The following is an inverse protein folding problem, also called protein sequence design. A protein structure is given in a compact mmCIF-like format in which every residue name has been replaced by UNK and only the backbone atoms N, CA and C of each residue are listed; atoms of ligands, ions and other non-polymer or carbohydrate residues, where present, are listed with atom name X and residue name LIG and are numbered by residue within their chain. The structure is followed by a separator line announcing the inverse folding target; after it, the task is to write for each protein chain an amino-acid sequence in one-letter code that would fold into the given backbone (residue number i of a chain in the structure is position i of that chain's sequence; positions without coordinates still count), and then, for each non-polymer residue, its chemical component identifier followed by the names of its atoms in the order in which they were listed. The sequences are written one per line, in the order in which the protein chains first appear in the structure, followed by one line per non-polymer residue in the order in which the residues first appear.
data_IF_552459690545
#
_entry.id   IF_552459690545
#
_cell.length_a   1.000
_cell.length_b   1.000
_cell.length_c   1.000
_cell.angle_alpha   90.00
_cell.angle_beta   90.00
_cell.angle_gamma   90.00
#
_symmetry.space_group_name_H-M   'P 1'
#
loop_
_entity.id
_entity.type
_entity.pdbx_description
1 polymer ?
#
# COMPACT_ATOMS: atom_id res chain seq x y z
N UNK A 1 -20.02 5.47 -46.71
CA UNK A 1 -18.74 4.81 -45.70
C UNK A 1 -17.75 5.49 -45.37
N UNK A 2 -17.75 6.47 -44.67
CA UNK A 2 -17.06 8.26 -44.74
C UNK A 2 -16.13 7.97 -43.39
N UNK A 3 -14.48 8.28 -43.71
CA UNK A 3 -14.19 8.49 -43.11
C UNK A 3 -13.76 10.08 -42.45
N UNK A 4 -14.00 9.61 -40.96
CA UNK A 4 -13.33 11.01 -40.19
C UNK A 4 -11.61 10.75 -39.67
N UNK A 5 -10.84 11.92 -39.87
CA UNK A 5 -9.81 12.37 -39.28
C UNK A 5 -10.22 13.13 -38.33
N UNK A 6 -9.82 12.55 -37.39
CA UNK A 6 -9.55 13.17 -35.95
C UNK A 6 -8.59 14.26 -35.66
N UNK A 7 -8.28 15.31 -35.61
CA UNK A 7 -7.47 16.16 -35.48
C UNK A 7 -6.87 16.42 -33.92
N UNK A 8 -5.52 15.74 -33.82
CA UNK A 8 -5.00 15.71 -32.75
C UNK A 8 -5.05 17.52 -32.17
N UNK A 9 -6.35 18.23 -31.12
CA UNK A 9 -5.97 19.98 -30.96
C UNK A 9 -4.59 19.36 -29.48
N UNK A 10 -3.51 19.68 -29.42
CA UNK A 10 -2.37 19.72 -28.70
C UNK A 10 -2.69 20.60 -27.87
N UNK A 11 -3.44 20.17 -26.50
CA UNK A 11 -3.28 21.39 -25.37
C UNK A 11 -2.00 21.47 -24.69
N UNK A 12 -0.92 22.13 -24.78
CA UNK A 12 0.33 23.01 -24.23
C UNK A 12 -0.34 23.33 -23.30
N UNK A 13 -1.48 22.43 -22.09
CA UNK A 13 -1.00 22.86 -20.52
C UNK A 13 0.44 24.09 -19.76
N UNK A 14 0.20 25.25 -20.40
CA UNK A 14 1.30 25.96 -19.89
C UNK A 14 1.30 26.84 -18.54
N UNK A 15 1.53 25.74 -17.56
CA UNK A 15 2.31 25.44 -16.24
C UNK A 15 1.96 26.73 -15.30
N UNK A 16 0.87 27.17 -15.18
CA UNK A 16 -0.15 28.56 -14.23
C UNK A 16 -1.05 28.07 -13.98
N UNK A 17 -1.63 26.99 -14.00
CA UNK A 17 -2.55 26.30 -13.23
C UNK A 17 -3.02 25.04 -12.06
N UNK A 18 -1.32 24.65 -11.99
CA UNK A 18 -1.20 23.72 -10.96
C UNK A 18 -1.57 23.84 -9.69
N UNK A 19 -0.96 25.49 -9.24
CA UNK A 19 -0.86 25.66 -8.00
C UNK A 19 -1.99 25.83 -7.22
N UNK A 20 -3.05 25.39 -7.42
CA UNK A 20 -4.62 25.28 -6.80
C UNK A 20 -4.48 23.57 -6.48
N UNK A 21 -3.92 22.58 -7.03
CA UNK A 21 -4.10 21.65 -6.97
C UNK A 21 -3.48 20.90 -5.56
N UNK A 22 -4.61 19.92 -4.57
CA UNK A 22 -3.97 19.72 -3.60
C UNK A 22 -2.70 18.75 -3.51
N UNK A 23 -2.10 19.01 -2.66
CA UNK A 23 -0.81 18.04 -2.41
C UNK A 23 -0.86 16.78 -1.99
N UNK A 24 0.05 15.55 -2.83
CA UNK A 24 -0.07 14.63 -2.61
C UNK A 24 -0.16 14.19 -1.38
N UNK A 25 0.23 14.22 -0.05
CA UNK A 25 -0.30 13.78 0.97
C UNK A 25 -1.61 14.44 1.56
N UNK A 26 -1.72 15.38 1.05
CA UNK A 26 -3.29 15.98 1.38
C UNK A 26 -4.23 14.72 0.98
N UNK A 27 -4.01 14.29 0.05
CA UNK A 27 -4.99 13.97 -1.14
C UNK A 27 -4.81 11.94 -0.30
N UNK A 28 -4.06 12.03 -0.34
CA UNK A 28 -3.67 10.30 1.05
C UNK A 28 -3.81 10.22 1.82
N UNK A 29 -4.10 11.63 2.48
CA UNK A 29 -4.71 11.68 3.89
C UNK A 29 -6.33 11.32 3.85
N UNK A 30 -7.15 11.91 2.74
CA UNK A 30 -7.99 11.52 2.62
C UNK A 30 -9.22 10.02 1.67
N UNK A 31 -7.58 9.47 1.25
CA UNK A 31 -7.83 7.72 1.60
C UNK A 31 -7.68 7.31 2.86
N UNK A 32 -6.60 7.56 3.65
CA UNK A 32 -6.49 7.22 4.88
C UNK A 32 -4.61 7.73 5.48
N UNK A 33 -5.26 8.51 6.80
CA UNK A 33 -3.98 9.00 7.05
C UNK A 33 -2.91 8.19 7.35
N UNK A 34 -1.90 8.42 7.37
CA UNK A 34 -0.42 7.20 7.14
C UNK A 34 -0.22 6.51 8.70
N UNK A 35 -0.37 6.99 9.38
CA UNK A 35 -0.80 6.18 10.57
C UNK A 35 -2.18 5.41 11.07
N UNK A 36 -3.30 5.25 10.35
CA UNK A 36 -4.46 4.76 9.92
C UNK A 36 -4.28 3.60 9.19
N UNK A 37 -3.79 4.10 8.33
CA UNK A 37 -3.00 2.93 7.01
C UNK A 37 -1.92 2.14 7.78
N UNK A 38 -1.07 2.23 8.62
CA UNK A 38 0.00 1.58 9.23
C UNK A 38 -0.56 0.73 10.41
N UNK A 39 -1.74 0.98 10.65
CA UNK A 39 -2.45 0.15 12.10
C UNK A 39 -3.41 -0.63 11.39
N UNK A 40 -4.09 0.09 10.16
CA UNK A 40 -5.11 -1.06 9.07
C UNK A 40 -4.34 -2.44 8.53
N UNK A 41 -2.56 -1.94 8.24
CA UNK A 41 -1.92 -3.24 7.44
C UNK A 41 -1.51 -4.05 8.57
N UNK A 42 -1.03 -3.70 10.06
CA UNK A 42 -1.35 -3.84 11.25
C UNK A 42 -2.30 -5.04 11.51
N UNK A 43 -3.50 -4.39 11.34
CA UNK A 43 -4.79 -5.02 11.39
C UNK A 43 -4.48 -6.76 10.50
N UNK A 44 -4.45 -5.90 9.51
CA UNK A 44 -4.12 -7.52 8.47
C UNK A 44 -3.19 -8.46 8.57
N UNK A 45 -1.77 -8.21 8.99
CA UNK A 45 -1.15 -8.95 9.35
C UNK A 45 -1.20 -9.56 10.70
N UNK A 46 -1.86 -8.77 12.12
CA UNK A 46 -2.24 -9.83 12.74
C UNK A 46 -3.34 -10.71 12.59
N UNK A 47 -4.19 -10.21 11.87
CA UNK A 47 -5.62 -11.38 11.23
C UNK A 47 -4.30 -12.68 10.85
N UNK A 48 -3.45 -12.85 9.65
CA UNK A 48 -2.86 -13.34 8.84
C UNK A 48 -2.23 -14.61 9.78
N UNK A 49 -1.23 -14.07 10.71
CA UNK A 49 -1.10 -14.77 11.99
C UNK A 49 -1.61 -15.51 13.19
N UNK A 50 -2.87 -15.03 12.71
CA UNK A 50 -3.73 -15.72 13.90
C UNK A 50 -4.50 -17.33 12.87
N UNK A 51 -4.91 -16.91 11.68
CA UNK A 51 -4.91 -17.70 10.83
C UNK A 51 -4.24 -18.95 10.91
N UNK A 52 -2.50 -18.36 11.02
CA UNK A 52 -1.89 -19.89 10.65
C UNK A 52 -1.55 -20.02 12.10
N UNK A 53 -1.57 -19.73 13.05
CA UNK A 53 -0.97 -19.87 15.21
C UNK A 53 -1.81 -18.87 15.79
N UNK A 54 -3.21 -19.34 15.79
CA UNK A 54 -3.80 -18.87 16.61
C UNK A 54 -3.19 -19.03 18.16
N UNK A 55 -3.99 -17.70 18.84
CA UNK A 55 -3.51 -17.75 19.99
C UNK A 55 -1.83 -16.55 19.93
N UNK A 56 -1.16 -16.58 19.15
CA UNK A 56 -0.10 -15.87 18.96
C UNK A 56 -0.40 -14.36 19.45
N UNK A 57 0.22 -14.29 19.77
CA UNK A 57 0.06 -11.95 19.55
C UNK A 57 1.85 -11.99 18.98
N UNK A 58 1.43 -10.65 18.29
CA UNK A 58 2.31 -10.50 17.10
C UNK A 58 2.52 -8.69 17.99
N UNK A 59 3.76 -8.16 18.35
CA UNK A 59 3.75 -6.96 18.55
C UNK A 59 4.04 -6.15 17.54
N UNK A 60 3.24 -4.98 17.57
CA UNK A 60 3.59 -3.94 16.37
C UNK A 60 4.98 -3.64 15.55
N UNK A 61 6.34 -3.13 16.24
CA UNK A 61 7.61 -3.42 15.84
C UNK A 61 7.53 -5.04 14.87
N UNK A 62 7.10 -6.03 15.41
CA UNK A 62 7.39 -7.82 14.39
C UNK A 62 6.75 -7.32 13.48
N UNK A 63 4.99 -6.81 13.39
CA UNK A 63 4.42 -6.71 12.16
C UNK A 63 4.58 -5.17 11.19
N UNK A 64 5.80 -4.94 12.16
CA UNK A 64 6.62 -3.73 10.94
C UNK A 64 7.88 -3.88 10.23
N UNK A 65 8.05 -5.30 10.73
CA UNK A 65 9.81 -5.70 10.06
C UNK A 65 9.43 -6.24 9.15
N UNK A 66 10.58 -5.64 7.86
CA UNK A 66 9.65 -6.30 6.42
C UNK A 66 9.98 -7.47 5.77
N UNK A 67 11.22 -8.54 6.45
CA UNK A 67 11.10 -10.30 6.74
C UNK A 67 10.70 -10.30 7.52
N UNK A 68 9.51 -9.72 8.18
CA UNK A 68 8.48 -10.47 9.13
C UNK A 68 6.78 -10.53 7.73
N UNK A 69 6.63 -9.13 7.26
CA UNK A 69 5.67 -8.82 6.28
C UNK A 69 6.32 -9.60 5.10
N UNK A 70 6.82 -9.91 4.66
CA UNK A 70 7.39 -11.22 3.68
C UNK A 70 6.91 -12.72 3.68
N UNK A 71 7.69 -12.97 5.23
CA UNK A 71 7.24 -14.63 5.53
C UNK A 71 5.58 -14.77 5.81
N UNK A 72 5.25 -13.62 6.39
CA UNK A 72 3.69 -13.71 6.12
C UNK A 72 2.68 -13.90 5.00
N UNK A 73 3.85 -12.93 4.33
CA UNK A 73 3.13 -12.88 2.46
C UNK A 73 3.26 -14.00 1.88
N UNK A 74 4.26 -14.70 2.30
CA UNK A 74 4.41 -16.11 1.65
C UNK A 74 3.64 -16.91 2.19
N UNK A 75 3.67 -17.50 3.43
CA UNK A 75 2.41 -18.41 3.40
C UNK A 75 1.40 -17.89 3.37
N UNK A 76 0.41 -16.83 3.12
CA UNK A 76 -1.03 -16.24 2.65
C UNK A 76 -0.78 -16.70 0.93
N UNK A 77 0.26 -16.57 0.06
CA UNK A 77 0.74 -17.50 -1.22
C UNK A 77 0.51 -18.70 -1.08
N UNK A 78 0.75 -19.74 -0.08
CA UNK A 78 0.18 -20.99 0.13
C UNK A 78 2.13 -21.69 0.25
N UNK A 79 2.82 -20.86 0.00
CA UNK A 79 4.37 -20.73 0.38
C UNK A 79 4.69 -21.60 1.89
N UNK A 80 4.07 -22.15 2.40
CA UNK A 80 4.53 -22.77 4.22
C UNK A 80 3.24 -22.31 5.25
N UNK A 81 3.92 -22.06 6.23
CA UNK A 81 2.88 -21.69 7.41
C UNK A 81 4.11 -20.52 8.03
N UNK A 82 3.44 -19.99 8.69
CA UNK A 82 4.19 -19.01 9.60
C UNK A 82 4.66 -19.78 11.24
N UNK A 83 5.94 -19.45 11.67
CA UNK A 83 6.27 -19.79 12.40
C UNK A 83 6.77 -18.56 13.56
N UNK A 84 6.33 -18.11 14.46
CA UNK A 84 6.06 -17.01 15.42
C UNK A 84 7.22 -17.24 15.96
N UNK A 85 8.34 -18.25 16.05
CA UNK A 85 9.60 -18.50 16.68
C UNK A 85 10.57 -17.74 15.89
N UNK A 86 10.74 -18.54 14.99
CA UNK A 86 11.60 -18.00 13.24
C UNK A 86 11.12 -16.51 12.98
N UNK A 87 10.12 -16.03 13.37
CA UNK A 87 9.48 -14.80 12.63
C UNK A 87 10.49 -13.82 13.91
N UNK A 88 10.70 -13.86 15.23
CA UNK A 88 10.91 -13.65 16.17
C UNK A 88 12.61 -13.44 16.29
N UNK A 89 13.32 -14.49 15.47
CA UNK A 89 14.40 -14.59 15.07
C UNK A 89 14.79 -13.62 13.83
N UNK A 90 14.22 -13.46 13.01
CA UNK A 90 14.33 -13.16 11.56
C UNK A 90 14.33 -11.46 12.32
N UNK A 91 13.89 -10.83 12.87
CA UNK A 91 13.14 -9.41 13.78
C UNK A 91 14.24 -9.00 14.72
N UNK A 92 15.44 -9.67 15.41
CA UNK A 92 16.33 -9.86 15.97
C UNK A 92 17.40 -9.21 15.14
N UNK A 93 17.65 -8.47 13.76
CA UNK A 93 18.48 -8.43 12.91
C UNK A 93 18.72 -7.01 13.55
N UNK A 94 20.20 -6.74 13.64
CA UNK A 94 20.95 -5.55 14.19
C UNK A 94 20.65 -3.87 13.24
N UNK A 95 20.37 -3.77 13.97
CA UNK A 95 20.01 -2.01 12.94
C UNK A 95 20.45 -0.95 13.46
N UNK A 96 20.85 0.66 13.49
CA UNK A 96 21.18 1.73 13.73
C UNK A 96 20.19 2.86 13.54
N UNK A 97 19.82 3.38 14.56
CA UNK A 97 18.63 5.01 14.42
C UNK A 97 19.61 5.77 13.53
N UNK A 98 18.98 6.37 12.26
CA UNK A 98 19.60 7.46 11.01
C UNK A 98 18.62 8.31 11.61
N UNK A 99 17.59 8.06 12.58
CA UNK A 99 16.22 9.07 11.53
C UNK A 99 14.88 7.74 10.94
N UNK A 100 15.85 6.59 10.96
CA UNK A 100 15.08 5.56 10.45
C UNK A 100 16.28 4.25 10.65
N UNK A 101 15.51 3.00 10.75
CA UNK A 101 15.90 1.96 11.35
C UNK A 101 17.36 1.39 10.08
N UNK A 102 18.19 1.93 10.26
CA UNK A 102 19.67 0.89 9.13
C UNK A 102 19.91 -0.10 9.44
N UNK A 103 20.04 -1.11 8.57
CA UNK A 103 20.81 -2.31 8.80
C UNK A 103 22.34 -2.39 8.98
N UNK A 104 21.92 -3.05 10.32
CA UNK A 104 23.76 -2.64 10.76
C UNK A 104 24.25 -4.45 11.02
N UNK A 105 23.36 -5.36 11.06
CA UNK A 105 23.98 -6.21 10.99
C UNK A 105 25.08 -7.68 10.26
N UNK A 106 25.90 -8.08 10.74
CA UNK A 106 27.65 -8.50 9.95
C UNK A 106 27.03 -9.21 9.42
N UNK A 107 25.62 -9.94 9.77
CA UNK A 107 24.66 -11.30 9.14
C UNK A 107 23.39 -11.18 8.32
N UNK A 108 23.83 -9.98 7.72
CA UNK A 108 22.45 -9.25 7.05
C UNK A 108 22.24 -9.46 5.88
N UNK A 109 23.38 -9.91 5.10
CA UNK A 109 23.50 -10.59 3.74
C UNK A 109 22.70 -11.57 3.43
N UNK A 110 22.69 -12.38 4.88
CA UNK A 110 22.04 -14.09 4.49
C UNK A 110 20.56 -13.66 4.91
N UNK A 111 20.23 -12.89 5.65
CA UNK A 111 19.10 -12.60 6.71
C UNK A 111 18.25 -11.80 5.49
N UNK A 112 18.97 -10.69 4.36
CA UNK A 112 18.00 -10.23 3.20
C UNK A 112 18.22 -11.25 2.15
N UNK A 113 18.56 -12.69 1.86
CA UNK A 113 19.07 -12.65 0.60
C UNK A 113 17.99 -12.72 -0.11
N UNK A 114 16.48 -12.96 0.50
CA UNK A 114 15.19 -12.81 -0.74
C UNK A 114 15.24 -11.52 -1.34
N UNK A 115 15.14 -10.85 -0.07
CA UNK A 115 15.01 -9.19 -1.29
C UNK A 115 16.37 -8.89 -1.40
N UNK A 116 17.36 -8.84 -1.67
CA UNK A 116 18.41 -8.79 -2.08
C UNK A 116 18.55 -9.47 -3.90
N UNK A 117 18.07 -10.77 -4.21
CA UNK A 117 17.66 -11.32 -4.70
C UNK A 117 16.94 -11.04 -5.60
N UNK A 118 15.63 -10.35 -5.30
CA UNK A 118 14.79 -10.09 -6.21
C UNK A 118 15.20 -8.97 -6.46
N UNK A 119 15.89 -8.09 -5.84
CA UNK A 119 16.43 -6.91 -7.09
C UNK A 119 17.60 -7.10 -7.80
N UNK A 120 18.72 -7.82 -7.35
CA UNK A 120 19.70 -8.21 -8.10
C UNK A 120 19.65 -8.11 -9.72
N UNK A 121 20.43 -7.27 -10.40
CA UNK A 121 20.44 -7.26 -11.51
C UNK A 121 20.83 -8.85 -12.64
N UNK A 122 20.80 -8.95 -13.43
CA UNK A 122 21.44 -10.65 -13.90
C UNK A 122 22.80 -11.04 -13.69
N UNK A 123 23.19 -11.87 -12.38
CA UNK A 123 24.42 -12.07 -12.30
C UNK A 123 25.22 -11.54 -11.22
N UNK A 124 24.35 -10.32 -10.28
CA UNK A 124 24.90 -9.61 -9.46
C UNK A 124 24.24 -9.91 -8.69
N UNK A 125 24.75 -10.22 -6.95
CA UNK A 125 24.87 -10.39 -5.59
C UNK A 125 25.06 -9.15 -5.15
N UNK A 126 24.12 -8.17 -4.66
CA UNK A 126 24.71 -6.95 -3.93
C UNK A 126 24.22 -7.36 -2.81
N UNK A 127 25.49 -6.95 -1.40
CA UNK A 127 25.55 -6.98 -0.58
C UNK A 127 25.00 -5.61 0.28
N UNK A 128 24.67 -5.71 1.72
CA UNK A 128 24.64 -4.92 2.42
C UNK A 128 26.16 -4.05 2.81
N UNK A 129 26.22 -3.14 3.11
CA UNK A 129 26.97 -2.43 4.00
C UNK A 129 26.48 -2.65 5.19
N UNK A 130 27.66 -2.97 6.15
CA UNK A 130 27.24 -3.29 7.64
C UNK A 130 28.12 -2.59 8.62
N UNK A 131 28.10 -2.69 10.07
CA UNK A 131 28.91 -2.61 11.00
C UNK A 131 30.60 -3.37 10.68
N UNK A 132 30.66 -4.12 9.97
CA UNK A 132 32.51 -5.24 9.57
C UNK A 132 32.58 -4.67 8.66
N UNK A 133 32.01 -3.41 8.08
CA UNK A 133 33.26 -2.42 6.89
C UNK A 133 33.43 -1.16 7.52
N UNK A 134 32.99 -0.77 9.09
CA UNK A 134 33.76 -0.34 10.07
C UNK A 134 33.67 1.72 9.68
N UNK A 135 34.65 2.39 9.20
CA UNK A 135 34.71 4.03 8.94
C UNK A 135 33.74 4.18 7.64
N UNK A 136 33.39 3.51 6.77
CA UNK A 136 32.73 2.89 5.51
C UNK A 136 31.22 3.01 5.99
N UNK A 137 31.09 2.21 6.49
CA UNK A 137 29.52 2.49 7.52
C UNK A 137 29.17 3.49 8.16
N UNK A 138 30.00 3.78 8.73
CA UNK A 138 29.80 5.29 9.71
C UNK A 138 29.24 6.05 8.99
N UNK A 139 30.18 6.22 7.92
CA UNK A 139 30.36 7.55 7.06
C UNK A 139 28.93 7.31 6.58
N UNK A 140 28.13 6.53 5.98
CA UNK A 140 27.02 5.91 4.74
C UNK A 140 25.86 6.21 6.30
N UNK A 141 26.10 6.03 7.45
CA UNK A 141 24.96 5.80 8.79
C UNK A 141 24.76 7.71 8.71
N UNK A 142 26.17 8.47 8.32
CA UNK A 142 26.19 9.98 8.66
C UNK A 142 25.09 10.49 7.66
N UNK A 143 25.82 10.31 6.21
CA UNK A 143 25.00 10.64 5.24
C UNK A 143 23.62 10.42 5.46
N UNK A 144 23.12 9.29 5.49
CA UNK A 144 21.90 8.92 5.93
C UNK A 144 20.97 9.55 6.97
N UNK A 145 21.58 9.72 7.96
CA UNK A 145 21.14 10.67 8.80
C UNK A 145 20.86 12.16 8.16
N UNK A 146 21.95 12.55 7.89
CA UNK A 146 22.01 14.29 6.92
C UNK A 146 20.67 13.91 5.86
N UNK A 147 20.03 12.63 5.13
CA UNK A 147 19.28 12.44 3.58
C UNK A 147 18.46 12.65 4.83
N UNK A 148 17.89 12.13 5.34
CA UNK A 148 16.38 12.13 6.30
C UNK A 148 16.49 13.19 6.65
N UNK A 149 17.21 13.89 7.88
CA UNK A 149 16.96 15.44 8.36
C UNK A 149 16.27 16.64 6.69
N UNK A 150 17.13 15.85 5.83
CA UNK A 150 17.32 17.02 4.73
C UNK A 150 15.33 17.27 3.97
N UNK A 151 15.39 15.51 3.87
CA UNK A 151 13.55 15.24 3.39
C UNK A 151 12.82 15.71 4.27
N UNK A 152 12.96 15.74 5.81
CA UNK A 152 11.99 16.53 6.94
C UNK A 152 11.84 17.98 6.12
N UNK A 153 13.19 18.72 6.31
CA UNK A 153 13.24 19.72 6.01
C UNK A 153 12.76 20.33 5.05
N UNK A 154 12.76 19.85 3.83
CA UNK A 154 12.19 20.29 2.54
C UNK A 154 11.16 20.21 2.06
N UNK A 155 10.65 19.10 2.46
CA UNK A 155 9.27 18.85 2.32
C UNK A 155 8.48 17.41 3.83
N UNK A 156 8.69 18.54 4.61
CA UNK A 156 7.92 17.96 5.79
C UNK A 156 6.68 17.22 6.00
N UNK A 157 5.54 17.58 5.28
CA UNK A 157 4.43 16.85 4.91
C UNK A 157 4.67 15.44 4.46
N UNK A 158 5.06 15.80 3.32
CA UNK A 158 5.64 14.91 2.22
C UNK A 158 6.63 13.47 3.41
N UNK A 159 7.20 14.01 3.82
CA UNK A 159 8.11 13.40 5.04
C UNK A 159 7.38 12.39 5.87
N UNK A 160 6.46 13.32 6.69
CA UNK A 160 5.30 12.42 7.39
C UNK A 160 4.51 11.22 6.88
N UNK A 161 4.31 11.45 5.54
CA UNK A 161 3.40 10.80 4.83
C UNK A 161 3.97 9.52 4.20
N UNK A 162 5.18 9.50 3.52
CA UNK A 162 5.94 8.45 3.10
C UNK A 162 7.21 8.12 4.45
N UNK A 163 7.74 8.21 5.00
CA UNK A 163 8.18 7.93 5.71
C UNK A 163 7.75 7.01 6.90
N UNK A 164 6.37 6.98 7.46
CA UNK A 164 5.67 6.23 8.13
C UNK A 164 5.43 5.17 7.79
N UNK A 165 5.72 4.31 6.14
CA UNK A 165 5.50 3.23 5.50
C UNK A 165 7.12 2.74 5.10
N UNK A 166 7.99 3.68 5.47
CA UNK A 166 9.53 2.76 5.55
C UNK A 166 9.92 2.49 6.51
N UNK A 167 10.11 0.92 7.16
CA UNK A 167 10.30 0.64 8.47
C UNK A 167 11.66 0.32 8.25
N UNK A 168 12.95 0.10 7.43
CA UNK A 168 14.28 -0.05 7.39
C UNK A 168 15.00 0.63 6.13
N UNK A 169 16.10 0.27 6.14
CA UNK A 169 17.07 1.08 5.27
C UNK A 169 17.95 0.65 4.85
N UNK A 170 18.66 -0.59 3.67
CA UNK A 170 19.80 -1.13 3.69
C UNK A 170 20.63 -0.25 2.88
N UNK A 171 21.84 0.13 3.11
CA UNK A 171 22.78 1.02 2.26
C UNK A 171 23.49 -0.36 1.62
N UNK A 172 23.44 -0.71 0.03
CA UNK A 172 24.63 -1.46 -0.36
C UNK A 172 25.86 -1.17 -0.82
N UNK A 173 27.01 -2.36 -1.12
CA UNK A 173 27.93 -1.56 -1.26
C UNK A 173 28.21 -1.50 -2.77
N UNK A 174 28.26 -0.40 -2.95
CA UNK A 174 28.69 0.26 -4.08
C UNK A 174 29.45 -1.23 -5.93
N UNK A 175 30.29 -1.43 -5.58
CA UNK A 175 31.18 -2.82 -6.23
C UNK A 175 30.56 -3.93 -6.02
N UNK A 176 28.90 -4.21 -5.32
CA UNK A 176 28.18 -5.54 -5.61
C UNK A 176 26.75 -5.18 -6.07
N UNK A 177 25.89 -3.69 -6.11
CA UNK A 177 25.01 -3.47 -6.12
C UNK A 177 24.54 -3.67 -7.48
N UNK A 178 25.94 -3.55 -8.60
CA UNK A 178 24.73 -4.04 -10.00
C UNK A 178 24.49 -2.73 -10.64
N UNK A 179 24.63 -1.58 -9.95
CA UNK A 179 24.04 -0.36 -10.91
C UNK A 179 22.66 -0.07 -9.92
N UNK A 180 22.39 -0.47 -9.00
CA UNK A 180 21.25 -0.21 -8.47
C UNK A 180 20.94 0.79 -7.66
N UNK A 181 20.30 2.01 -8.41
CA UNK A 181 20.66 3.27 -7.16
C UNK A 181 19.52 3.25 -6.32
N UNK A 182 18.48 2.71 -6.15
CA UNK A 182 17.70 2.25 -4.98
C UNK A 182 16.43 1.59 -5.70
N UNK A 183 16.10 0.63 -4.70
CA UNK A 183 14.55 -0.36 -5.30
C UNK A 183 14.12 -0.54 -3.65
N UNK A 184 13.03 -0.79 -3.80
CA UNK A 184 11.72 -1.18 -3.02
C UNK A 184 11.45 -2.65 -4.29
N UNK A 185 10.57 -3.26 -3.00
CA UNK A 185 9.86 -4.44 -3.36
C UNK A 185 8.60 -4.39 -3.09
N UNK A 186 7.04 -4.99 -3.59
CA UNK A 186 6.17 -5.23 -3.10
C UNK A 186 6.32 -6.61 -2.14
N UNK A 187 7.37 -7.71 -2.75
CA UNK A 187 7.52 -8.89 -1.98
C UNK A 187 8.11 -8.71 -0.53
N UNK A 188 8.69 -7.68 -0.12
CA UNK A 188 9.03 -6.99 0.66
C UNK A 188 9.17 -5.83 1.21
N UNK A 189 7.80 -5.33 1.70
CA UNK A 189 7.34 -4.42 2.40
C UNK A 189 7.83 -3.74 3.31
N UNK A 190 8.27 -2.68 3.20
CA UNK A 190 8.74 -1.99 4.53
C UNK A 190 10.31 -1.44 3.98
N UNK A 191 10.94 -2.55 3.37
CA UNK A 191 12.46 -2.22 2.79
C UNK A 191 13.08 -1.28 1.59
N UNK A 192 13.91 -0.06 2.01
CA UNK A 192 14.70 0.69 1.13
C UNK A 192 15.90 0.34 1.14
N UNK A 193 16.02 0.23 -0.08
CA UNK A 193 17.42 -0.44 -0.48
C UNK A 193 17.84 0.91 -1.20
N UNK A 194 19.50 1.46 -0.98
CA UNK A 194 20.00 2.20 -1.54
C UNK A 194 21.30 2.16 -2.02
N UNK A 195 22.03 2.05 -3.13
CA UNK A 195 23.16 2.47 -3.44
C UNK A 195 24.06 3.43 -1.99
N UNK A 196 25.13 2.76 -2.06
CA UNK A 196 26.26 3.53 -1.22
C UNK A 196 26.17 5.19 -1.58
N UNK A 197 25.75 5.72 -0.55
CA UNK A 197 25.01 7.25 -1.12
C UNK A 197 26.31 8.28 -1.19
N UNK A 198 26.72 9.13 -1.72
CA UNK A 198 27.29 10.47 -2.16
C UNK A 198 27.77 11.29 -1.30
N UNK A 199 25.77 11.66 -1.08
CA UNK A 199 25.47 12.75 -0.41
C UNK A 199 23.84 12.50 -0.11
N UNK A 200 23.98 13.46 1.05
CA UNK A 200 22.49 13.71 1.40
C UNK A 200 21.55 13.82 0.30
N UNK A 201 21.66 14.44 -0.34
CA UNK A 201 20.41 14.63 -1.28
C UNK A 201 20.10 13.30 -2.19
N UNK A 202 20.75 12.01 -2.36
CA UNK A 202 20.48 11.03 -3.16
C UNK A 202 19.71 10.35 -2.31
N UNK A 203 20.24 10.39 -0.66
CA UNK A 203 19.30 9.63 0.21
C UNK A 203 17.67 10.35 0.29
N UNK A 204 17.79 11.30 0.59
CA UNK A 204 16.13 12.28 0.50
C UNK A 204 15.70 12.35 -0.95
N UNK A 205 15.87 11.56 -2.04
CA UNK A 205 15.59 11.45 -3.44
C UNK A 205 15.00 10.14 -3.38
N UNK A 206 16.16 8.87 -2.89
CA UNK A 206 15.95 7.47 -2.72
C UNK A 206 14.62 7.84 -1.83
N UNK A 207 14.43 7.97 -0.38
CA UNK A 207 13.21 8.25 0.47
C UNK A 207 12.29 8.85 -0.40
N UNK A 208 11.90 9.37 -1.35
CA UNK A 208 10.82 9.94 -1.70
C UNK A 208 10.54 8.84 -2.94
N UNK A 209 11.45 8.25 -3.49
CA UNK A 209 10.49 7.31 -4.80
C UNK A 209 10.15 6.30 -4.04
N UNK A 210 11.16 5.23 -3.28
CA UNK A 210 10.93 4.41 -2.45
C UNK A 210 9.69 4.25 -1.57
N UNK A 211 9.97 5.49 -0.42
CA UNK A 211 8.68 5.39 0.21
C UNK A 211 7.27 6.09 -0.58
N UNK A 212 7.66 6.21 -1.32
CA UNK A 212 6.14 6.08 -2.57
C UNK A 212 5.74 5.03 -2.57
N UNK A 213 6.49 4.20 -3.31
CA UNK A 213 6.18 2.78 -3.65
C UNK A 213 5.32 2.02 -2.08
N UNK A 214 6.14 2.19 -0.88
CA UNK A 214 6.21 1.74 0.40
C UNK A 214 4.82 1.94 0.49
N UNK A 215 4.38 2.75 0.59
CA UNK A 215 3.01 3.57 1.03
C UNK A 215 1.91 3.21 -0.37
N UNK A 216 2.40 3.08 -1.47
CA UNK A 216 1.62 2.29 -2.92
C UNK A 216 0.79 1.20 -2.28
N UNK A 217 2.10 0.46 -1.79
CA UNK A 217 2.27 -0.98 -1.32
C UNK A 217 1.29 -1.50 0.07
N UNK A 218 1.20 -0.15 0.93
CA UNK A 218 0.51 -0.41 2.12
C UNK A 218 -1.01 0.23 1.39
N UNK A 219 -1.37 0.99 0.72
CA UNK A 219 -2.31 1.47 -0.25
C UNK A 219 -3.63 0.49 -0.73
N UNK A 220 -2.50 -0.46 -1.45
CA UNK A 220 -2.81 -1.66 -2.55
C UNK A 220 -3.30 -2.75 -1.66
N UNK A 221 -2.90 -3.08 -0.47
CA UNK A 221 -3.32 -3.80 0.14
C UNK A 221 -4.17 -3.91 1.36
N UNK A 222 -4.60 -2.52 1.92
CA UNK A 222 -5.93 -2.15 2.15
C UNK A 222 -7.27 -0.98 1.75
N UNK A 223 -7.21 -0.71 0.54
CA UNK A 223 -7.52 -0.01 -0.24
C UNK A 223 -8.37 -0.58 -1.68
N UNK A 224 -9.23 -0.05 -2.66
CA UNK A 224 -9.98 -0.28 -3.32
C UNK A 224 -8.45 0.56 -4.78
N UNK A 225 -7.81 -0.89 -4.91
CA UNK A 225 -6.82 0.30 -5.77
C UNK A 225 -6.70 -1.24 -7.09
N UNK A 226 -6.65 -2.38 -7.00
CA UNK A 226 -6.54 -3.13 -7.62
C UNK A 226 -7.21 -4.20 -7.89
N UNK A 227 -7.68 -4.80 -8.79
CA UNK A 227 -8.60 -6.59 -8.33
C UNK A 227 -7.62 -7.57 -9.42
N UNK A 228 -7.63 -8.59 -9.39
CA UNK A 228 -7.82 -10.09 -10.25
C UNK A 228 -7.51 -9.44 -11.56
N UNK A 229 -8.34 -8.58 -12.39
CA UNK A 229 -8.50 -8.52 -13.40
C UNK A 229 -7.04 -7.24 -13.85
N UNK A 230 -6.14 -6.49 -13.35
CA UNK A 230 -5.20 -5.86 -13.30
C UNK A 230 -4.12 -6.84 -13.82
N UNK A 231 -3.94 -7.73 -13.89
CA UNK A 231 -3.04 -8.47 -14.58
C UNK A 231 -3.42 -9.06 -16.11
N UNK A 232 -4.85 -8.96 -16.43
CA UNK A 232 -5.01 -8.52 -17.70
C UNK A 232 -5.19 -7.32 -18.62
N UNK A 233 -4.88 -6.21 -18.07
CA UNK A 233 -4.75 -5.17 -18.83
C UNK A 233 -3.80 -4.83 -19.83
N UNK A 234 -3.95 -3.63 -20.51
CA UNK A 234 -2.54 -3.46 -21.34
C UNK A 234 -1.42 -2.95 -20.79
N UNK A 235 -0.18 -3.45 -20.77
CA UNK A 235 1.01 -2.96 -20.78
C UNK A 235 1.46 -1.55 -21.01
N UNK A 236 1.73 -0.78 -20.07
CA UNK A 236 2.16 0.68 -20.67
C UNK A 236 3.63 0.16 -20.97
N UNK A 237 3.96 0.95 -22.28
CA UNK A 237 5.86 0.81 -22.49
C UNK A 237 6.12 2.57 -22.78
N UNK A 238 7.09 2.56 -21.56
CA UNK A 238 7.69 4.32 -21.36
C UNK A 238 8.44 4.13 -22.43
N UNK A 239 8.82 5.79 -22.49
CA UNK A 239 9.42 6.58 -23.82
C UNK A 239 10.96 6.27 -23.46
N UNK A 240 11.57 6.24 -22.36
CA UNK A 240 12.95 6.38 -22.23
C UNK A 240 13.58 5.18 -22.00
N UNK A 241 13.18 3.96 -22.13
CA UNK A 241 13.66 2.73 -21.86
C UNK A 241 13.05 1.77 -22.84
N UNK A 242 11.81 2.07 -22.93
CA UNK A 242 10.94 0.99 -23.65
C UNK A 242 10.77 -0.72 -22.84
N UNK A 243 10.87 -0.07 -21.67
CA UNK A 243 10.48 -1.44 -20.87
C UNK A 243 8.77 -1.20 -20.75
N UNK A 244 7.96 -2.65 -20.78
CA UNK A 244 6.85 -2.40 -20.84
C UNK A 244 6.22 -2.89 -19.21
N UNK A 245 5.18 -2.18 -19.22
CA UNK A 245 4.87 -2.55 -17.32
C UNK A 245 3.42 -2.89 -17.46
N UNK A 246 3.27 -4.00 -16.09
CA UNK A 246 1.74 -4.23 -15.79
C UNK A 246 1.08 -3.23 -15.37
N UNK A 247 -0.14 -2.99 -15.25
CA UNK A 247 -1.03 -1.77 -14.89
C UNK A 247 -0.50 -1.70 -13.33
N UNK A 248 -0.54 -2.49 -12.73
CA UNK A 248 0.33 -2.49 -10.78
C UNK A 248 1.48 -1.60 -10.86
N UNK A 249 2.43 -2.01 -11.59
CA UNK A 249 3.64 -1.42 -11.61
C UNK A 249 3.38 0.23 -12.30
N UNK A 250 3.04 0.32 -13.43
CA UNK A 250 2.47 1.93 -13.97
C UNK A 250 2.01 2.58 -13.16
N UNK A 251 0.88 2.09 -12.24
CA UNK A 251 0.40 2.81 -11.19
C UNK A 251 1.45 3.40 -10.03
N UNK A 252 2.19 2.30 -9.52
CA UNK A 252 3.38 2.72 -8.68
C UNK A 252 4.56 3.21 -9.04
N UNK A 253 4.51 3.31 -10.02
CA UNK A 253 5.85 4.47 -10.57
C UNK A 253 4.81 5.60 -10.85
N UNK A 254 3.77 6.01 -11.46
CA UNK A 254 3.33 7.10 -11.78
C UNK A 254 3.42 7.84 -10.26
N UNK A 255 2.62 7.40 -8.76
CA UNK A 255 2.67 7.70 -7.83
C UNK A 255 4.12 8.15 -7.21
N UNK A 256 4.87 7.08 -7.46
CA UNK A 256 6.63 7.66 -7.06
C UNK A 256 7.11 8.61 -8.09
N UNK A 257 6.97 9.07 -9.35
CA UNK A 257 7.60 10.22 -9.96
C UNK A 257 6.56 11.36 -9.77
N UNK A 258 4.85 11.58 -9.18
CA UNK A 258 4.24 12.14 -8.62
C UNK A 258 4.88 12.83 -7.19
N UNK A 259 5.55 11.89 -6.42
CA UNK A 259 5.82 12.37 -5.10
C UNK A 259 7.11 13.00 -5.16
N UNK A 260 8.00 12.92 -6.24
CA UNK A 260 8.98 13.51 -6.68
C UNK A 260 8.99 14.62 -7.31
N UNK A 261 8.25 14.86 -8.25
CA UNK A 261 7.70 16.51 -8.72
C UNK A 261 7.61 16.90 -8.15
N UNK A 262 6.67 16.86 -6.78
CA UNK A 262 6.07 17.66 -6.14
C UNK A 262 7.41 17.59 -4.90
N UNK A 263 8.35 17.01 -4.73
CA UNK A 263 9.34 17.14 -3.69
C UNK A 263 10.35 18.04 -4.55
N UNK A 264 10.84 18.26 -5.80
CA UNK A 264 11.59 18.53 -6.79
C UNK A 264 11.06 20.23 -6.78
N UNK A 265 9.74 20.72 -6.04
CA UNK A 265 9.48 22.06 -6.54
C UNK A 265 10.23 22.78 -4.72
N UNK A 266 10.27 21.77 -3.92
CA UNK A 266 11.03 22.14 -2.72
C UNK A 266 12.79 22.43 -2.12
N UNK A 267 13.35 21.72 -3.36
CA UNK A 267 14.50 21.50 -3.69
C UNK A 267 15.28 22.61 -4.47
N UNK A 268 14.59 23.46 -4.73
CA UNK A 268 15.57 24.46 -5.87
C UNK A 268 16.84 25.15 -5.72
N UNK A 269 17.67 25.25 -4.26
CA UNK A 269 19.18 25.33 -4.30
C UNK A 269 19.82 24.61 -3.55
N UNK A 270 19.06 23.05 -3.71
CA UNK A 270 19.74 21.56 -3.26
C UNK A 270 21.07 21.41 -4.33
N UNK A 271 22.04 20.87 -4.42
CA UNK A 271 22.98 20.54 -5.13
C UNK A 271 22.18 18.95 -5.44
N UNK A 272 21.83 18.90 -6.63
CA UNK A 272 21.75 17.35 -7.13
C UNK A 272 22.82 16.65 -7.46
N UNK A 273 22.86 15.05 -7.17
CA UNK A 273 23.42 14.11 -7.91
C UNK A 273 23.15 14.09 -9.78
N UNK A 274 24.64 13.29 -9.84
CA UNK A 274 24.38 13.55 -11.36
C UNK A 274 23.37 12.02 -12.16
N UNK A 275 22.96 11.40 -10.94
CA UNK A 275 21.85 10.28 -11.48
C UNK A 275 20.34 10.84 -11.12
N UNK A 276 20.50 11.70 -10.49
CA UNK A 276 19.37 12.36 -10.02
C UNK A 276 17.72 12.44 -10.83
N UNK A 277 16.84 12.04 -10.61
CA UNK A 277 15.38 11.40 -11.50
C UNK A 277 14.41 12.84 -11.32
N UNK A 278 15.20 13.99 -10.16
CA UNK A 278 13.74 15.25 -10.28
C UNK A 278 13.81 16.13 -10.96
N UNK A 279 14.77 16.15 -12.16
CA UNK A 279 14.32 17.01 -13.02
C UNK A 279 13.70 16.94 -13.68
N UNK A 280 13.20 15.02 -14.06
CA UNK A 280 12.85 14.29 -14.85
C UNK A 280 11.30 14.07 -14.36
N UNK A 281 10.88 13.77 -13.40
CA UNK A 281 10.04 13.04 -12.45
C UNK A 281 8.70 13.78 -13.04
N UNK A 282 8.35 15.45 -13.06
CA UNK A 282 6.85 15.57 -13.34
C UNK A 282 7.17 15.33 -15.17
N UNK A 283 7.93 15.54 -15.93
CA UNK A 283 8.13 14.69 -17.74
C UNK A 283 6.85 13.12 -17.60
N UNK A 284 7.68 12.19 -16.78
CA UNK A 284 7.32 10.93 -16.22
C UNK A 284 6.08 10.71 -15.71
N UNK A 285 6.10 11.84 -14.99
CA UNK A 285 4.62 11.55 -13.78
C UNK A 285 3.47 11.51 -14.81
N UNK A 286 3.77 12.93 -16.03
CA UNK A 286 2.45 13.55 -16.70
C UNK A 286 2.37 12.13 -17.91
N UNK A 287 3.76 11.72 -18.30
CA UNK A 287 3.49 10.56 -19.32
C UNK A 287 2.83 9.57 -19.03
N UNK A 288 2.75 8.79 -18.01
CA UNK A 288 2.52 7.54 -17.56
C UNK A 288 0.95 8.22 -16.64
N UNK A 289 0.85 9.05 -16.42
CA UNK A 289 -0.60 9.72 -16.01
C UNK A 289 -2.26 9.77 -16.89
N UNK A 290 -0.91 10.45 -18.42
CA UNK A 290 -1.93 10.37 -19.61
C UNK A 290 -2.82 8.82 -19.56
N UNK A 291 -1.47 7.92 -19.76
CA UNK A 291 -1.99 6.70 -19.90
C UNK A 291 -2.75 6.14 -19.18
N UNK A 292 -2.78 6.08 -17.41
CA UNK A 292 -3.31 5.86 -16.22
C UNK A 292 -4.85 6.19 -16.65
N UNK A 293 -5.34 7.57 -17.29
CA UNK A 293 -6.59 8.13 -17.45
C UNK A 293 -6.98 7.51 -18.67
N UNK A 294 -6.33 7.01 -19.74
CA UNK A 294 -7.23 6.44 -20.92
C UNK A 294 -7.56 4.85 -20.42
N UNK A 295 -7.17 4.32 -19.66
CA UNK A 295 -7.23 3.08 -18.84
C UNK A 295 -8.29 2.91 -17.35
N UNK A 296 -8.48 4.04 -17.06
CA UNK A 296 -8.89 4.13 -15.63
C UNK A 296 -10.02 3.32 -15.44
N UNK A 297 -10.96 2.56 -16.24
CA UNK A 297 -11.64 1.56 -16.24
C UNK A 297 -11.02 0.36 -15.83
N UNK A 298 -9.64 -0.22 -16.01
CA UNK A 298 -9.25 -1.40 -14.94
C UNK A 298 -8.71 -0.86 -14.02
N UNK A 299 -9.08 0.30 -13.38
CA UNK A 299 -8.72 0.64 -11.51
C UNK A 299 -9.94 0.54 -11.19
N UNK A 300 -9.61 0.47 -9.61
CA UNK A 300 -10.82 0.42 -8.60
C UNK A 300 -11.27 1.80 -8.20
N UNK A 301 -11.82 2.18 -7.77
CA UNK A 301 -12.22 3.02 -7.02
C UNK A 301 -11.80 4.09 -6.36
N UNK A 302 -10.60 3.56 -5.23
CA UNK A 302 -9.77 4.60 -4.64
C UNK A 302 -9.13 4.94 -5.49
N UNK A 303 -8.02 3.74 -6.62
CA UNK A 303 -6.71 4.55 -7.48
C UNK A 303 -7.78 5.43 -8.65
N UNK A 304 -8.63 5.31 -8.98
CA UNK A 304 -9.29 6.07 -9.97
C UNK A 304 -9.66 7.62 -9.60
N UNK A 305 -9.77 7.45 -7.70
CA UNK A 305 -10.23 9.04 -7.79
C UNK A 305 -8.63 9.81 -7.33
N UNK A 306 -7.90 9.18 -6.72
CA UNK A 306 -7.00 9.75 -6.76
C UNK A 306 -6.08 10.05 -7.61
N UNK A 307 -6.05 8.78 -8.82
CA UNK A 307 -5.94 9.57 -10.11
C UNK A 307 -5.84 10.33 -10.71
N UNK A 308 -7.25 10.67 -10.90
CA UNK A 308 -8.43 12.06 -11.10
C UNK A 308 -7.80 13.77 -10.67
N UNK A 309 -7.72 13.44 -9.07
CA UNK A 309 -7.05 13.72 -7.33
C UNK A 309 -5.55 15.11 -8.36
N UNK A 310 -4.87 13.83 -8.09
CA UNK A 310 -3.38 14.36 -9.11
C UNK A 310 -3.56 15.06 -9.92
N UNK A 311 -4.19 14.47 -10.70
CA UNK A 311 -4.42 15.02 -12.22
C UNK A 311 -4.53 16.30 -12.30
N UNK A 312 -5.08 17.01 -10.79
CA UNK A 312 -6.23 17.95 -10.96
C UNK A 312 -7.47 17.91 -11.85
N UNK A 313 -7.93 16.97 -11.96
CA UNK A 313 -8.93 17.20 -12.45
C UNK A 313 -10.57 17.36 -11.10
N UNK A 314 -11.43 17.47 -11.47
CA UNK A 314 -12.15 17.86 -10.20
C UNK A 314 -12.83 16.29 -10.47
N UNK A 315 -11.80 16.04 -9.39
CA UNK A 315 -13.02 14.25 -8.52
C UNK A 315 -13.54 14.76 -7.57
N UNK A 316 -15.07 14.29 -7.80
CA UNK A 316 -16.31 14.17 -6.97
C UNK A 316 -15.94 13.64 -5.71
N UNK A 317 -16.56 13.67 -4.88
CA UNK A 317 -16.26 13.18 -3.85
C UNK A 317 -16.21 11.81 -4.05
N UNK A 318 -15.19 10.97 -3.80
CA UNK A 318 -15.58 9.47 -3.29
C UNK A 318 -16.51 8.77 -3.36
N UNK A 319 -17.44 8.53 -4.69
CA UNK A 319 -18.82 8.00 -3.90
C UNK A 319 -18.35 6.74 -3.70
N UNK A 320 -18.48 6.50 -2.47
CA UNK A 320 -18.17 4.96 -1.61
C UNK A 320 -19.50 4.14 -2.16
N UNK A 321 -20.66 3.99 -3.20
CA UNK A 321 -21.11 3.43 -3.51
C UNK A 321 -20.49 2.21 -4.36
N UNK A 322 -20.08 1.25 -3.62
CA UNK A 322 -19.61 -0.05 -3.76
C UNK A 322 -20.73 -0.69 -4.85
N UNK A 323 -20.36 -0.82 -6.19
CA UNK A 323 -21.00 -0.77 -7.24
C UNK A 323 -21.44 -2.38 -7.93
N UNK A 324 -20.81 -3.28 -6.67
CA UNK A 324 -21.65 -4.72 -6.35
C UNK A 324 -23.16 -4.66 -6.20
N UNK A 325 -23.55 -5.06 -7.34
CA UNK A 325 -25.18 -4.18 -7.43
C UNK A 325 -25.68 -5.05 -6.45
N UNK A 326 -26.36 -4.34 -5.40
CA UNK A 326 -26.85 -4.48 -4.11
C UNK A 326 -27.96 -5.26 -4.19
N UNK A 327 -28.27 -4.96 -4.88
CA UNK A 327 -29.74 -5.71 -5.61
C UNK A 327 -29.38 -7.23 -5.71
N UNK A 328 -28.52 -7.56 -6.21
CA UNK A 328 -27.81 -9.12 -6.38
C UNK A 328 -27.23 -9.80 -5.26
N UNK A 329 -26.77 -8.80 -4.31
CA UNK A 329 -26.60 -9.39 -2.89
C UNK A 329 -27.72 -9.51 -2.23
N UNK A 330 -28.07 -8.93 -2.48
CA UNK A 330 -29.91 -8.22 -1.17
C UNK A 330 -30.87 -9.33 -1.70
N UNK A 331 -31.34 -9.90 -2.85
CA UNK A 331 -32.21 -10.97 -3.39
C UNK A 331 -32.20 -12.26 -2.69
N UNK A 332 -31.32 -12.73 -1.92
CA UNK A 332 -30.89 -13.74 -1.14
C UNK A 332 -31.35 -13.68 0.74
N UNK A 333 -31.67 -12.77 0.83
CA UNK A 333 -31.76 -12.45 2.46
C UNK A 333 -33.02 -12.17 2.82
N UNK A 334 -33.42 -13.30 4.04
CA UNK A 334 -34.43 -14.08 4.76
C UNK A 334 -34.98 -12.62 5.60
N UNK A 335 -35.59 -12.33 5.83
CA UNK A 335 -36.00 -10.83 6.86
C UNK A 335 -36.59 -11.91 8.07
N UNK A 336 -37.22 -12.90 8.00
CA UNK A 336 -37.10 -14.30 9.19
C UNK A 336 -35.48 -14.85 9.97
N UNK A 337 -34.95 -14.66 9.01
CA UNK A 337 -33.57 -15.04 9.10
C UNK A 337 -33.01 -14.59 10.56
N UNK A 338 -32.38 -15.88 11.30
CA UNK A 338 -31.13 -15.26 12.10
C UNK A 338 -29.91 -15.23 11.37
N UNK A 339 -29.16 -14.51 11.83
CA UNK A 339 -27.62 -14.45 11.33
C UNK A 339 -26.87 -14.99 12.33
N UNK A 340 -25.49 -15.79 12.05
CA UNK A 340 -24.45 -15.71 13.36
C UNK A 340 -22.77 -15.71 12.69
N UNK A 341 -22.05 -15.24 12.65
CA UNK A 341 -20.86 -15.52 12.52
C UNK A 341 -20.24 -17.31 12.85
N UNK A 342 -19.60 -17.76 11.41
CA UNK A 342 -19.54 -19.35 12.08
C UNK A 342 -18.13 -19.73 12.93
N UNK A 343 -17.56 -20.76 13.58
CA UNK A 343 -16.64 -20.55 14.48
C UNK A 343 -15.39 -20.18 13.53
N UNK A 344 -14.93 -20.71 12.82
CA UNK A 344 -13.76 -20.93 12.06
C UNK A 344 -13.30 -19.49 11.46
N UNK A 345 -14.33 -18.46 11.26
CA UNK A 345 -14.02 -16.90 10.89
C UNK A 345 -13.47 -16.24 11.93
N UNK A 346 -12.44 -15.82 11.58
CA UNK A 346 -11.38 -14.92 12.46
C UNK A 346 -11.52 -13.42 12.23
N UNK A 347 -11.56 -12.75 13.18
CA UNK A 347 -11.29 -10.69 12.59
C UNK A 347 -10.85 -10.19 13.31
N UNK A 348 -10.14 -9.14 12.97
CA UNK A 348 -9.81 -7.78 13.73
C UNK A 348 -10.32 -6.52 13.28
N UNK A 349 -10.42 -5.56 14.52
CA UNK A 349 -10.42 -4.33 13.80
C UNK A 349 -9.48 -3.82 14.10
N UNK A 350 -8.81 -2.44 12.76
CA UNK A 350 -8.38 -1.69 13.08
C UNK A 350 -8.30 -0.14 14.11
N UNK A 351 -8.13 0.41 14.26
CA UNK A 351 -8.10 1.66 14.96
C UNK A 351 -8.79 2.41 14.66
N UNK A 352 -9.09 2.58 13.03
CA UNK A 352 -10.06 3.66 12.56
C UNK A 352 -11.33 2.79 12.37
N UNK A 353 -11.74 1.60 13.02
CA UNK A 353 -13.14 0.92 13.38
C UNK A 353 -13.35 -0.15 11.61
N UNK A 354 -12.30 0.17 10.72
CA UNK A 354 -12.39 -0.81 10.02
C UNK A 354 -12.21 -2.21 10.43
N UNK A 355 -12.99 -3.60 9.64
CA UNK A 355 -12.51 -4.61 9.83
C UNK A 355 -11.80 -5.51 8.90
N UNK A 356 -11.15 -6.24 9.41
CA UNK A 356 -10.31 -7.30 8.43
C UNK A 356 -10.64 -8.95 8.70
N UNK A 357 -11.22 -9.80 8.39
CA UNK A 357 -12.27 -10.48 8.07
C UNK A 357 -11.10 -11.74 7.83
N UNK A 358 -10.95 -13.04 8.43
CA UNK A 358 -10.36 -13.77 7.29
C UNK A 358 -11.22 -15.67 7.54
N UNK A 359 -10.81 -16.57 6.67
CA UNK A 359 -10.99 -17.68 7.10
C UNK A 359 -9.90 -18.66 6.58
N UNK A 360 -9.65 -19.40 7.84
CA UNK A 360 -8.68 -20.81 7.34
C UNK A 360 -9.29 -22.05 7.15
N UNK A 361 -9.11 -22.45 5.37
CA UNK A 361 -9.13 -23.15 4.38
C UNK A 361 -7.67 -24.27 4.00
N UNK A 362 -7.74 -24.41 2.82
CA UNK A 362 -6.50 -24.85 1.84
C UNK A 362 -5.66 -24.05 1.77
N UNK A 363 -6.16 -22.46 1.48
CA UNK A 363 -5.86 -21.35 1.83
C UNK A 363 -6.34 -20.43 2.31
N UNK A 364 -6.06 -19.38 3.30
CA UNK A 364 -6.66 -18.38 3.85
C UNK A 364 -7.21 -17.35 3.04
N UNK A 365 -8.28 -17.17 3.27
CA UNK A 365 -9.31 -16.12 2.59
C UNK A 365 -9.37 -14.96 3.31
N UNK A 366 -8.98 -13.36 3.34
CA UNK A 366 -9.05 -12.42 3.72
C UNK A 366 -9.69 -11.32 2.66
N UNK A 367 -10.90 -10.52 3.47
CA UNK A 367 -11.42 -9.86 3.20
C UNK A 367 -11.28 -8.27 4.22
N UNK A 368 -11.25 -7.19 3.41
CA UNK A 368 -11.66 -5.93 4.16
C UNK A 368 -13.28 -5.55 4.08
N UNK A 369 -13.91 -5.49 5.12
CA UNK A 369 -15.17 -5.00 5.32
C UNK A 369 -15.20 -3.47 5.14
N UNK A 370 -16.16 -2.96 4.36
CA UNK A 370 -16.85 -1.48 4.78
C UNK A 370 -17.48 -1.32 5.95
N UNK A 371 -18.24 -0.12 6.46
CA UNK A 371 -18.59 0.20 7.36
C UNK A 371 -19.67 -0.87 7.74
N UNK A 372 -20.32 -0.92 6.83
CA UNK A 372 -22.06 -1.66 7.46
C UNK A 372 -21.71 -2.62 7.34
N UNK A 373 -20.76 -4.11 6.37
CA UNK A 373 -20.35 -5.30 6.93
C UNK A 373 -19.46 -5.45 8.15
N UNK A 374 -18.66 -4.65 8.49
CA UNK A 374 -18.17 -4.70 9.55
C UNK A 374 -18.71 -4.35 10.80
N UNK A 375 -20.05 -3.41 10.59
CA UNK A 375 -20.89 -3.23 12.02
C UNK A 375 -21.42 -4.48 12.09
N UNK A 376 -22.13 -5.27 10.71
CA UNK A 376 -22.94 -6.52 11.13
C UNK A 376 -22.31 -7.49 11.60
N UNK A 377 -20.88 -7.72 11.25
CA UNK A 377 -20.10 -8.47 11.63
C UNK A 377 -20.04 -8.58 13.30
N UNK A 378 -20.09 -7.46 13.72
CA UNK A 378 -19.58 -7.25 15.02
C UNK A 378 -20.81 -7.25 15.84
N UNK A 379 -22.00 -7.34 15.08
CA UNK A 379 -23.18 -7.28 15.81
C UNK A 379 -23.49 -9.12 16.00
N UNK A 380 -23.28 -9.74 14.78
CA UNK A 380 -23.60 -11.35 15.01
C UNK A 380 -22.72 -12.03 15.57
N UNK A 381 -21.57 -11.59 16.40
CA UNK A 381 -20.52 -12.15 16.96
C UNK A 381 -20.73 -12.11 18.16
N UNK A 382 -21.81 -11.21 18.79
CA UNK A 382 -22.23 -11.60 20.12
C UNK A 382 -23.03 -12.45 20.27
N UNK A 383 -23.71 -12.61 19.91
CA UNK A 383 -25.11 -13.72 19.93
C UNK A 383 -25.76 -13.61 18.19
N UNK A 384 -26.33 -15.00 17.71
CA UNK A 384 -27.40 -15.16 16.36
C UNK A 384 -28.04 -13.62 16.91
N UNK A 385 -28.26 -12.95 15.59
CA UNK A 385 -28.84 -11.69 15.53
C UNK A 385 -29.94 -11.82 14.55
N UNK A 386 -31.78 -11.74 14.82
CA UNK A 386 -32.73 -11.59 14.03
C UNK A 386 -32.64 -10.50 13.11
N UNK A 387 -32.70 -10.84 11.65
CA UNK A 387 -32.95 -9.47 10.60
C UNK A 387 -33.58 -8.42 11.26
N UNK A 388 -34.36 -8.49 12.60
CA UNK A 388 -35.91 -7.67 12.14
C UNK A 388 -34.85 -7.00 13.71
N UNK A 389 -34.02 -7.33 14.78
CA UNK A 389 -33.17 -7.01 15.18
C UNK A 389 -31.85 -5.73 15.08
N UNK A 390 -31.42 -6.74 13.84
CA UNK A 390 -30.56 -5.96 13.21
C UNK A 390 -30.73 -4.64 12.41
N UNK A 391 -32.43 -4.80 12.21
CA UNK A 391 -32.38 -3.15 11.10
C UNK A 391 -32.98 -2.44 12.35
N UNK A 392 -33.78 -2.40 13.33
CA UNK A 392 -33.66 -1.50 14.57
C UNK A 392 -32.49 -1.02 14.95
N UNK A 393 -31.42 -1.89 15.28
CA UNK A 393 -30.01 -0.96 16.13
C UNK A 393 -29.69 -0.41 14.61
N UNK A 394 -29.69 -0.74 13.27
CA UNK A 394 -28.45 -0.05 12.47
C UNK A 394 -29.43 1.03 11.85
N UNK A 395 -30.98 1.89 11.58
CA UNK A 395 -31.75 2.47 11.87
C UNK A 395 -30.97 3.93 12.65
N UNK A 396 -31.02 3.57 13.77
CA UNK A 396 -30.08 4.07 15.17
C UNK A 396 -28.60 4.73 14.58
N UNK A 397 -27.98 3.57 14.10
CA UNK A 397 -26.49 3.44 14.78
C UNK A 397 -25.74 4.50 13.27
N UNK A 398 -26.92 4.35 11.98
CA UNK A 398 -26.73 5.06 10.88
C UNK A 398 -27.43 6.16 10.53
N UNK A 399 -28.02 6.56 11.13
CA UNK A 399 -29.09 7.97 11.11
C UNK A 399 -29.88 8.07 10.31
N UNK A 400 -30.13 6.79 9.41
CA UNK A 400 -31.08 6.76 8.22
C UNK A 400 -32.40 6.30 8.70
N UNK A 401 -33.27 6.77 7.56
CA UNK A 401 -34.41 5.89 7.47
C UNK A 401 -34.24 4.58 7.11
N UNK A 402 -35.84 3.85 8.15
CA UNK A 402 -35.24 2.64 7.95
C UNK A 402 -35.83 1.86 6.71
N UNK A 403 -36.24 2.45 5.31
CA UNK A 403 -36.11 2.24 4.33
C UNK A 403 -35.12 1.93 3.68
N UNK A 404 -33.85 2.92 3.95
CA UNK A 404 -32.28 2.96 3.43
C UNK A 404 -31.68 2.07 4.62
N UNK A 405 -31.93 2.20 6.19
CA UNK A 405 -31.07 0.99 6.95
C UNK A 405 -31.62 -0.24 6.38
N UNK A 406 -32.93 -0.58 5.61
CA UNK A 406 -33.28 -2.02 5.36
C UNK A 406 -32.45 -2.73 4.12
N UNK A 407 -32.44 -1.85 3.28
CA UNK A 407 -31.83 -1.46 1.46
C UNK A 407 -29.54 -1.88 1.83
N UNK A 408 -29.62 -1.12 2.86
CA UNK A 408 -28.15 -1.22 3.36
C UNK A 408 -27.38 -2.62 3.86
N UNK A 409 -28.56 -2.92 4.71
CA UNK A 409 -28.30 -3.87 5.76
C UNK A 409 -28.38 -5.11 4.71
N UNK A 410 -29.38 -5.53 4.02
CA UNK A 410 -29.43 -6.36 2.87
C UNK A 410 -28.29 -6.69 1.85
N UNK A 411 -27.65 -5.51 1.73
CA UNK A 411 -26.65 -5.49 1.29
C UNK A 411 -25.53 -6.20 1.31
N UNK A 412 -25.07 -5.97 3.01
CA UNK A 412 -24.13 -6.01 3.79
C UNK A 412 -24.06 -7.80 4.55
N UNK A 413 -25.47 -7.97 4.68
CA UNK A 413 -25.67 -9.24 4.91
C UNK A 413 -25.54 -10.18 4.11
N UNK A 414 -25.89 -9.44 2.87
CA UNK A 414 -25.78 -10.39 1.52
C UNK A 414 -24.29 -10.50 1.14
N UNK A 415 -23.16 -9.73 1.23
CA UNK A 415 -21.89 -9.57 0.87
C UNK A 415 -21.38 -11.11 1.71
N UNK A 416 -21.59 -10.65 3.16
CA UNK A 416 -21.14 -11.58 4.22
C UNK A 416 -21.15 -12.65 3.93
N UNK A 417 -22.52 -13.08 3.27
CA UNK A 417 -23.09 -14.70 3.43
C UNK A 417 -22.55 -15.19 2.18
N UNK A 418 -22.92 -14.26 0.84
CA UNK A 418 -21.71 -14.91 -0.28
C UNK A 418 -20.40 -15.01 -0.05
N UNK A 419 -19.61 -15.05 0.47
CA UNK A 419 -18.69 -15.00 1.36
C UNK A 419 -17.77 -15.73 2.65
N UNK A 420 -19.54 -16.25 2.67
CA UNK A 420 -19.27 -17.44 4.05
C UNK A 420 -18.81 -16.80 4.99
N UNK A 421 -18.45 -15.49 5.55
CA UNK A 421 -18.48 -14.66 6.96
C UNK A 421 -19.43 -14.84 7.72
N UNK A 422 -20.96 -14.98 7.22
CA UNK A 422 -21.83 -15.32 7.89
C UNK A 422 -22.90 -16.06 7.80
N UNK A 423 -23.38 -16.99 8.48
CA UNK A 423 -24.64 -18.06 7.65
C UNK A 423 -26.22 -17.74 8.56
N UNK A 424 -27.10 -17.72 7.79
CA UNK A 424 -28.41 -18.26 8.19
C UNK A 424 -28.93 -19.33 8.86
N UNK A 425 -29.29 -18.79 10.11
CA UNK A 425 -29.77 -20.31 10.75
C UNK A 425 -31.20 -19.99 10.75
N UNK A 426 -31.93 -21.74 10.80
CA UNK A 426 -33.04 -21.54 10.68
C UNK A 426 -34.16 -21.16 12.38
#
# INVERSE_FOLDING_TARGET
MVKRRLHAAGYVNTGSSMLSSPSAPALHARLAPADVLVDERRALYRLAVELFAPGTEMSDNLLDHPIVRYEIGRALAGHGGVDPEALRELAAMGVRDAGIAVVSDPAAAEQLEAPLRIIAPPGQAPQPLTEADGERFETAIRIVAEGVDLFRRLAPALAGDLLAHVSMLAVLKAETSGGVVSASSRYVPGIVLIDEPVGPMEVAEALVHEGAHEKFFDLAITREFLDAHAEDAEYFENSWSHARWPLEQTFAAWHAYTCLGQFFLSSESEQLGPHSLLPKARERAAEIGDWLLAHEHDLLPDARWLLRALAGQVADAVEGVSTVEASLLAAGIREDGNFRVPPDVTYRLAKSGRAVVGRMEERPEIFWLDSDAGWVLSECRRAPAPFGLLLGNATEQWRVDRPEARRRLAAALGSLHVFSIIEASE
#
